data_IF_938154315192
#
_entry.id   IF_938154315192
#
_cell.length_a   1.000
_cell.length_b   1.000
_cell.length_c   1.000
_cell.angle_alpha   90.00
_cell.angle_beta   90.00
_cell.angle_gamma   90.00
#
_symmetry.space_group_name_H-M   'P 1'
#
loop_
_entity.id
_entity.type
_entity.pdbx_description
1 polymer ?
#
# COMPACT_ATOMS: atom_id res chain seq x y z
N UNK A 1 0.85 -32.62 -2.11
CA UNK A 1 0.98 -31.62 -3.31
C UNK A 1 -0.57 -32.79 -3.99
N UNK A 2 -1.48 -31.81 -4.24
CA UNK A 2 -3.14 -32.06 -4.76
C UNK A 2 -2.70 -32.60 -6.19
N UNK A 3 -2.56 -33.92 -6.27
CA UNK A 3 -2.72 -34.85 -7.24
C UNK A 3 -2.90 -34.47 -8.69
N UNK A 4 -2.09 -34.54 -9.64
CA UNK A 4 -2.37 -33.58 -10.78
C UNK A 4 -3.32 -34.17 -11.65
N UNK A 5 -3.69 -35.59 -11.44
CA UNK A 5 -5.14 -35.83 -11.92
C UNK A 5 -6.13 -35.17 -10.92
N UNK A 6 -6.37 -35.39 -10.14
CA UNK A 6 -7.53 -34.36 -9.19
C UNK A 6 -7.26 -32.74 -9.54
N UNK A 7 -6.29 -32.05 -10.16
CA UNK A 7 -6.84 -30.64 -11.35
C UNK A 7 -6.91 -30.95 -12.53
N UNK A 8 -6.97 -31.99 -13.18
CA UNK A 8 -7.34 -32.73 -14.64
C UNK A 8 -8.47 -33.05 -14.74
N UNK A 9 -9.11 -33.14 -13.62
CA UNK A 9 -10.36 -33.94 -13.58
C UNK A 9 -11.34 -32.47 -13.18
N UNK A 10 -10.86 -31.64 -13.01
CA UNK A 10 -11.85 -29.99 -13.45
C UNK A 10 -12.10 -29.85 -14.40
N UNK A 11 -11.14 -29.94 -15.72
CA UNK A 11 -11.19 -30.07 -17.00
C UNK A 11 -11.86 -30.69 -17.84
N UNK A 12 -12.31 -31.91 -17.51
CA UNK A 12 -12.54 -33.03 -18.39
C UNK A 12 -13.46 -32.77 -19.31
N UNK A 13 -14.67 -31.77 -18.91
CA UNK A 13 -15.82 -31.80 -19.61
C UNK A 13 -15.65 -30.50 -19.94
N UNK A 14 -14.65 -29.51 -20.20
CA UNK A 14 -14.57 -28.98 -20.59
C UNK A 14 -14.51 -28.24 -22.30
N UNK A 15 -14.95 -27.55 -23.30
CA UNK A 15 -14.50 -27.49 -24.52
C UNK A 15 -13.20 -27.53 -25.14
N UNK A 16 -12.52 -27.84 -25.63
CA UNK A 16 -10.95 -27.20 -25.81
C UNK A 16 -10.59 -26.13 -26.62
N UNK A 17 -11.81 -25.53 -26.94
CA UNK A 17 -11.83 -23.98 -27.23
C UNK A 17 -11.75 -23.41 -26.34
N UNK A 18 -11.98 -23.40 -25.29
CA UNK A 18 -12.31 -22.92 -23.94
C UNK A 18 -10.94 -23.20 -23.15
N UNK A 19 -10.31 -24.09 -23.33
CA UNK A 19 -8.89 -24.55 -22.50
C UNK A 19 -7.34 -23.74 -23.12
N UNK A 20 -7.61 -23.91 -24.62
CA UNK A 20 -7.22 -23.30 -25.27
C UNK A 20 -6.69 -21.99 -25.18
N UNK A 21 -8.10 -21.28 -25.21
CA UNK A 21 -8.13 -19.41 -24.50
C UNK A 21 -7.59 -19.19 -23.29
N UNK A 22 -8.02 -19.72 -22.53
CA UNK A 22 -7.07 -19.99 -20.96
C UNK A 22 -5.84 -20.33 -21.18
N UNK A 23 -5.32 -21.26 -21.42
CA UNK A 23 -3.71 -21.56 -21.43
C UNK A 23 -3.24 -19.71 -22.51
N UNK A 24 -3.57 -19.66 -23.79
CA UNK A 24 -3.05 -18.69 -24.41
C UNK A 24 -3.06 -17.30 -23.17
N UNK A 25 -4.43 -17.07 -22.72
CA UNK A 25 -4.81 -15.68 -21.70
C UNK A 25 -3.74 -16.04 -20.62
N UNK A 26 -3.21 -17.09 -20.36
CA UNK A 26 -2.20 -17.07 -18.92
C UNK A 26 -1.18 -16.66 -19.24
N UNK A 27 -0.40 -17.58 -20.77
CA UNK A 27 0.76 -17.41 -21.54
C UNK A 27 1.53 -15.78 -21.27
N UNK A 28 0.01 -15.17 -21.92
CA UNK A 28 0.15 -13.60 -22.86
C UNK A 28 0.15 -12.97 -21.62
N UNK A 29 -0.51 -12.73 -20.69
CA UNK A 29 -0.38 -12.11 -19.31
C UNK A 29 0.96 -12.81 -18.62
N UNK A 30 1.27 -13.80 -18.46
CA UNK A 30 2.56 -13.92 -17.92
C UNK A 30 3.63 -12.94 -18.52
N UNK A 31 3.68 -13.10 -19.85
CA UNK A 31 4.74 -12.18 -20.66
C UNK A 31 4.67 -10.81 -20.70
N UNK A 32 3.01 -10.03 -20.58
CA UNK A 32 2.75 -8.94 -20.37
C UNK A 32 3.38 -8.61 -18.79
N UNK A 33 2.95 -9.14 -17.85
CA UNK A 33 3.40 -9.00 -16.66
C UNK A 33 4.83 -8.93 -16.54
N UNK A 34 5.53 -10.01 -17.17
CA UNK A 34 7.02 -9.66 -16.63
C UNK A 34 7.52 -8.74 -17.92
N UNK A 35 7.28 -8.34 -19.11
CA UNK A 35 7.58 -7.10 -19.15
C UNK A 35 7.45 -5.57 -18.50
N UNK A 36 6.26 -5.63 -18.11
CA UNK A 36 5.49 -4.76 -17.40
C UNK A 36 6.62 -4.12 -16.21
N UNK A 37 7.11 -5.12 -15.54
CA UNK A 37 7.92 -4.94 -14.31
C UNK A 37 9.12 -4.67 -14.51
N UNK A 38 10.06 -5.55 -15.53
CA UNK A 38 11.12 -5.12 -16.36
C UNK A 38 10.85 -3.08 -16.80
N UNK A 39 9.92 -2.75 -17.30
CA UNK A 39 9.51 -1.27 -17.76
C UNK A 39 9.40 -0.45 -16.23
N UNK A 40 8.79 -1.04 -15.75
CA UNK A 40 8.44 -0.14 -13.85
C UNK A 40 10.09 0.01 -13.49
N UNK A 41 10.83 -0.84 -13.52
CA UNK A 41 12.18 -0.85 -12.98
C UNK A 41 12.73 -0.59 -13.33
N UNK A 42 12.75 0.10 -14.87
CA UNK A 42 13.90 0.69 -15.70
C UNK A 42 13.02 2.46 -15.85
N UNK A 43 11.92 2.79 -16.06
CA UNK A 43 11.23 4.04 -15.72
C UNK A 43 10.37 3.78 -14.60
N UNK A 44 11.07 4.32 -13.55
CA UNK A 44 10.32 4.24 -12.37
C UNK A 44 9.13 5.77 -12.46
N UNK A 45 8.19 5.30 -11.72
CA UNK A 45 6.73 6.47 -11.58
C UNK A 45 7.48 7.61 -10.91
N UNK A 46 7.56 8.43 -11.62
CA UNK A 46 7.98 10.18 -11.36
C UNK A 46 6.71 10.97 -10.83
N UNK A 47 6.54 11.16 -9.59
CA UNK A 47 4.94 12.04 -9.30
C UNK A 47 5.24 13.03 -8.97
N UNK A 48 4.87 13.98 -9.73
CA UNK A 48 5.05 15.34 -9.82
C UNK A 48 4.68 16.35 -8.61
N UNK A 49 5.87 16.55 -7.57
CA UNK A 49 5.62 17.07 -6.55
C UNK A 49 4.94 18.68 -6.38
N UNK A 50 5.17 19.90 -7.44
CA UNK A 50 4.04 20.87 -8.03
C UNK A 50 1.92 20.20 -7.66
N UNK A 51 2.08 18.99 -7.71
CA UNK A 51 0.61 18.82 -7.44
C UNK A 51 -0.18 18.38 -6.41
N UNK A 52 0.95 18.42 -5.16
CA UNK A 52 1.08 18.82 -3.56
C UNK A 52 1.12 19.83 -2.76
N UNK A 53 1.46 20.61 -3.59
CA UNK A 53 1.62 22.02 -3.12
C UNK A 53 0.00 22.63 -3.07
N UNK A 54 -0.66 22.87 -2.34
CA UNK A 54 -2.15 23.71 -2.04
C UNK A 54 -3.05 22.69 -2.70
N UNK A 55 -2.46 21.20 -2.36
CA UNK A 55 -3.40 20.18 -3.41
C UNK A 55 -5.16 20.29 -3.05
N UNK A 56 -5.62 19.98 -4.25
CA UNK A 56 -7.43 20.12 -4.34
C UNK A 56 -7.92 18.96 -5.09
N UNK A 57 -8.42 17.78 -4.51
CA UNK A 57 -8.83 16.90 -5.09
C UNK A 57 -9.94 17.62 -6.37
N UNK A 58 -9.92 17.14 -7.61
CA UNK A 58 -10.60 17.20 -8.69
C UNK A 58 -11.44 16.13 -8.86
N UNK A 59 -11.86 15.34 -7.67
CA UNK A 59 -12.80 14.39 -8.44
C UNK A 59 -13.88 14.65 -6.94
N UNK A 60 -15.54 14.64 -7.37
CA UNK A 60 -16.48 14.59 -6.57
C UNK A 60 -16.43 13.25 -5.83
N UNK A 61 -16.02 13.34 -4.38
CA UNK A 61 -15.88 12.22 -3.58
C UNK A 61 -17.47 12.59 -2.23
N UNK A 62 -17.45 11.65 -1.71
CA UNK A 62 -18.60 12.33 -0.72
C UNK A 62 -17.99 13.45 0.69
N UNK A 63 -16.75 14.01 0.12
CA UNK A 63 -16.30 14.76 0.80
C UNK A 63 -15.77 15.63 -0.21
N UNK A 64 -16.30 17.19 0.10
CA UNK A 64 -15.91 18.60 -0.74
C UNK A 64 -15.56 19.91 -0.06
N UNK A 65 -14.25 19.78 -0.30
CA UNK A 65 -13.41 20.55 0.55
C UNK A 65 -14.14 21.98 0.33
N UNK A 66 -14.96 22.16 -0.32
CA UNK A 66 -15.40 23.59 -0.58
C UNK A 66 -15.96 23.67 0.87
N UNK A 67 -16.16 22.80 1.92
CA UNK A 67 -17.03 22.31 2.72
C UNK A 67 -15.76 22.64 4.28
N UNK A 68 -14.37 22.68 4.02
CA UNK A 68 -13.95 22.59 4.97
C UNK A 68 -13.61 23.00 6.00
N UNK A 69 -14.23 24.22 6.53
CA UNK A 69 -14.37 24.97 7.42
C UNK A 69 -15.42 23.75 8.39
N UNK A 70 -16.37 23.43 8.18
CA UNK A 70 -17.33 23.19 8.24
C UNK A 70 -16.47 21.93 9.37
N UNK A 71 -16.27 20.99 8.15
CA UNK A 71 -14.99 19.55 8.43
C UNK A 71 -14.17 19.75 9.59
N UNK A 72 -14.00 20.85 9.77
CA UNK A 72 -12.68 21.30 10.78
C UNK A 72 -13.41 21.85 12.24
N UNK A 73 -14.83 22.33 12.12
CA UNK A 73 -16.00 22.59 13.67
C UNK A 73 -16.25 21.13 13.60
N UNK A 74 -16.61 20.50 13.30
CA UNK A 74 -17.06 18.92 13.54
C UNK A 74 -15.94 18.40 14.07
N UNK A 75 -14.73 18.24 13.40
CA UNK A 75 -13.67 17.66 14.38
C UNK A 75 -13.18 18.25 15.69
N UNK A 76 -13.27 19.96 15.70
CA UNK A 76 -12.42 20.63 17.03
C UNK A 76 -14.02 20.55 17.99
N UNK A 77 -15.45 19.75 18.14
CA UNK A 77 -16.48 19.66 18.48
C UNK A 77 -16.28 18.21 19.12
N UNK A 78 -15.35 17.20 18.03
CA UNK A 78 -15.25 15.68 18.99
C UNK A 78 -14.13 15.88 19.74
N UNK A 79 -12.70 16.56 19.44
CA UNK A 79 -12.24 17.43 20.52
C UNK A 79 -10.95 16.37 19.46
N UNK A 80 -11.19 16.13 18.44
CA UNK A 80 -10.33 15.01 17.87
C UNK A 80 -8.98 16.04 17.27
N UNK A 81 -8.73 17.06 17.18
CA UNK A 81 -7.63 17.89 16.22
C UNK A 81 -6.40 17.67 16.70
N UNK A 82 -6.31 18.06 17.44
CA UNK A 82 -4.66 17.40 18.56
C UNK A 82 -4.44 16.31 18.48
N UNK A 83 -5.49 15.28 18.64
CA UNK A 83 -4.91 13.46 18.29
C UNK A 83 -4.81 13.64 16.75
N UNK A 84 -5.25 13.88 15.96
CA UNK A 84 -4.96 13.85 14.43
C UNK A 84 -4.08 14.45 13.99
N UNK A 85 -3.57 15.74 14.63
CA UNK A 85 -2.48 16.18 14.44
C UNK A 85 -1.10 15.57 14.80
N UNK A 86 -1.20 14.87 16.01
CA UNK A 86 -0.23 14.40 17.14
C UNK A 86 0.01 12.85 16.18
N UNK A 87 -0.98 12.51 16.09
CA UNK A 87 -0.84 10.56 14.88
C UNK A 87 0.14 11.48 13.68
N UNK A 88 -0.68 12.18 12.99
CA UNK A 88 0.15 12.33 11.70
C UNK A 88 1.90 13.16 11.70
N UNK A 89 1.81 13.40 12.82
CA UNK A 89 2.99 13.92 13.07
C UNK A 89 4.61 12.81 13.30
N UNK A 90 3.48 11.55 14.64
CA UNK A 90 4.25 10.46 14.63
C UNK A 90 4.36 10.07 13.41
N UNK A 91 3.74 9.80 12.26
CA UNK A 91 3.98 9.37 10.86
C UNK A 91 4.98 9.95 10.19
N UNK A 92 5.22 11.28 10.31
CA UNK A 92 6.08 12.28 9.63
C UNK A 92 7.52 11.86 9.88
N UNK A 93 7.51 11.11 11.55
CA UNK A 93 9.00 10.93 11.89
C UNK A 93 9.08 9.29 11.94
N UNK A 94 8.47 8.70 11.01
CA UNK A 94 8.42 7.10 10.61
C UNK A 94 7.97 6.22 11.94
N UNK A 95 7.42 7.21 13.03
CA UNK A 95 6.63 5.63 14.09
C UNK A 95 5.29 5.40 13.89
N UNK A 96 5.27 4.32 13.98
CA UNK A 96 4.23 3.29 13.88
C UNK A 96 4.00 2.75 14.73
N UNK A 97 2.78 2.44 15.23
CA UNK A 97 2.40 1.38 16.29
C UNK A 97 1.52 -0.04 15.87
N UNK A 98 2.35 -0.76 14.93
CA UNK A 98 1.45 -1.40 13.86
C UNK A 98 1.11 -2.94 14.63
N UNK A 99 0.09 -3.78 14.93
CA UNK A 99 -0.38 -4.61 15.30
C UNK A 99 -0.61 -4.46 16.62
N UNK A 100 -0.50 -3.31 17.30
CA UNK A 100 -0.17 -3.67 19.01
C UNK A 100 1.32 -3.67 19.49
N UNK A 101 2.24 -3.51 18.48
CA UNK A 101 3.66 -3.59 18.69
C UNK A 101 4.32 -2.32 19.81
N UNK A 102 3.25 -1.32 20.02
CA UNK A 102 3.70 -0.24 20.47
C UNK A 102 4.14 0.35 19.64
N UNK A 103 4.78 2.19 19.72
CA UNK A 103 5.15 3.47 18.86
C UNK A 103 7.03 2.41 18.45
N UNK A 104 6.88 2.33 17.64
CA UNK A 104 8.18 1.83 16.45
C UNK A 104 8.59 2.79 15.35
N UNK A 105 10.18 3.31 15.31
CA UNK A 105 10.95 3.70 14.31
C UNK A 105 10.55 3.02 13.38
N UNK A 106 10.54 3.05 12.49
CA UNK A 106 10.62 2.20 11.48
C UNK A 106 11.76 2.47 10.08
N UNK A 107 12.53 3.69 10.39
CA UNK A 107 13.73 4.06 9.56
C UNK A 107 13.89 4.80 8.68
N UNK A 108 14.48 5.26 8.18
CA UNK A 108 14.36 6.69 7.20
C UNK A 108 13.24 6.42 5.48
N UNK A 109 13.68 4.93 5.27
CA UNK A 109 13.28 4.31 4.03
C UNK A 109 12.19 3.02 4.88
N UNK A 110 11.02 3.01 4.64
CA UNK A 110 9.47 2.55 5.31
C UNK A 110 10.06 1.04 4.94
N UNK A 111 10.02 -0.32 5.18
CA UNK A 111 10.34 -1.44 5.49
C UNK A 111 8.52 -2.42 4.74
N UNK A 112 8.75 -1.87 3.68
CA UNK A 112 7.33 -2.07 2.53
C UNK A 112 7.14 -3.92 2.85
N UNK A 113 8.38 -4.46 2.66
CA UNK A 113 8.94 -6.04 2.61
C UNK A 113 9.22 -6.42 3.54
N UNK A 114 9.52 -6.03 4.63
CA UNK A 114 10.15 -6.66 5.95
C UNK A 114 9.37 -6.62 7.50
N UNK A 115 9.35 -7.37 8.30
CA UNK A 115 8.93 -7.74 9.89
C UNK A 115 10.17 -7.37 10.60
N UNK A 116 9.89 -5.95 11.22
CA UNK A 116 10.46 -5.25 11.57
C UNK A 116 10.61 -5.97 13.00
N UNK A 117 9.96 -6.94 13.40
CA UNK A 117 10.30 -7.43 15.10
C UNK A 117 11.19 -8.51 14.53
N UNK A 118 11.21 -9.19 13.41
CA UNK A 118 12.14 -10.31 13.48
C UNK A 118 13.63 -9.91 12.31
N UNK A 119 13.36 -8.91 11.42
CA UNK A 119 14.40 -8.43 10.74
C UNK A 119 14.09 -9.46 9.09
N UNK A 120 13.11 -10.02 8.65
CA UNK A 120 12.55 -11.04 8.01
C UNK A 120 12.38 -10.02 6.74
N UNK A 121 13.14 -9.99 5.41
CA UNK A 121 12.70 -9.47 4.43
C UNK A 121 12.03 -10.31 3.23
N UNK A 122 11.09 -10.20 3.28
CA UNK A 122 10.58 -11.06 1.88
C UNK A 122 10.86 -10.17 0.33
N UNK A 123 10.98 -11.00 -0.78
CA UNK A 123 11.79 -10.69 -1.98
C UNK A 123 10.78 -10.07 -2.85
N UNK A 124 10.74 -9.02 -3.09
CA UNK A 124 10.12 -8.36 -3.95
C UNK A 124 9.47 -9.03 -5.04
N UNK A 125 8.87 -9.95 -5.33
CA UNK A 125 7.91 -10.92 -6.46
C UNK A 125 6.52 -11.01 -6.49
N UNK A 126 6.50 -11.73 -7.07
CA UNK A 126 4.42 -11.46 -7.49
C UNK A 126 4.13 -12.27 -6.59
N UNK A 127 2.75 -11.40 -5.63
CA UNK A 127 2.67 -12.37 -4.64
C UNK A 127 2.00 -13.41 -4.49
N UNK A 128 1.78 -14.39 -5.48
CA UNK A 128 1.49 -15.88 -5.67
C UNK A 128 3.00 -16.57 -5.74
N UNK A 129 4.15 -15.71 -5.90
CA UNK A 129 5.29 -16.68 -5.87
C UNK A 129 5.90 -16.42 -4.77
N UNK A 130 5.97 -15.32 -3.72
CA UNK A 130 6.30 -15.00 -2.64
C UNK A 130 5.43 -16.64 -1.35
N UNK A 131 6.79 -16.57 -0.75
CA UNK A 131 6.09 -17.56 0.25
C UNK A 131 5.97 -17.18 1.65
N UNK A 132 4.61 -17.15 1.73
CA UNK A 132 4.29 -16.30 3.04
C UNK A 132 4.19 -17.09 4.20
N UNK A 133 3.83 -18.18 4.19
CA UNK A 133 3.93 -19.15 5.54
C UNK A 133 5.08 -20.38 5.37
N UNK A 134 6.09 -19.90 6.37
CA UNK A 134 7.37 -20.97 6.73
C UNK A 134 7.47 -20.61 8.13
N UNK A 135 7.40 -22.40 8.56
CA UNK A 135 7.08 -22.73 9.66
C UNK A 135 8.45 -22.85 10.32
N UNK A 136 10.02 -22.67 9.42
CA UNK A 136 11.06 -22.70 9.85
C UNK A 136 11.19 -21.24 10.36
N UNK A 137 10.40 -20.15 10.16
CA UNK A 137 10.69 -18.95 10.54
C UNK A 137 9.67 -18.08 11.26
N UNK A 138 10.26 -17.20 12.52
CA UNK A 138 8.89 -16.70 13.02
C UNK A 138 8.48 -15.44 12.69
N UNK A 139 8.88 -14.72 11.74
CA UNK A 139 8.21 -13.71 10.70
C UNK A 139 6.74 -13.79 10.15
N UNK A 140 5.74 -12.64 10.69
CA UNK A 140 5.00 -12.52 10.52
C UNK A 140 4.31 -11.41 9.76
N UNK A 141 3.94 -11.99 7.74
CA UNK A 141 3.34 -11.41 7.11
C UNK A 141 2.70 -9.89 6.96
N UNK A 142 2.25 -10.26 8.22
CA UNK A 142 0.88 -9.28 8.55
C UNK A 142 1.64 -8.15 8.64
N UNK A 143 3.18 -8.15 9.28
CA UNK A 143 3.68 -6.95 9.91
C UNK A 143 3.53 -6.20 8.48
N UNK A 144 4.60 -6.23 6.94
CA UNK A 144 4.40 -5.99 5.87
C UNK A 144 3.29 -5.51 5.52
N UNK A 145 2.09 -6.35 5.47
CA UNK A 145 0.86 -6.23 4.78
C UNK A 145 0.19 -4.65 5.45
N UNK A 146 0.15 -5.01 6.92
CA UNK A 146 -0.38 -3.63 7.54
C UNK A 146 0.38 -2.10 7.31
N UNK A 147 1.50 -2.29 7.14
CA UNK A 147 2.31 -1.21 6.48
C UNK A 147 1.53 -0.84 5.36
N UNK A 148 1.65 -1.69 4.31
CA UNK A 148 1.20 -1.44 3.13
C UNK A 148 0.12 -1.76 2.67
N UNK A 149 -1.00 -1.51 3.96
CA UNK A 149 -2.17 -1.16 3.60
C UNK A 149 -2.89 0.45 3.44
N UNK A 150 -1.91 0.99 3.42
CA UNK A 150 -1.58 2.92 4.08
C UNK A 150 -2.67 3.24 4.58
N UNK A 151 -3.31 2.56 5.58
CA UNK A 151 -4.38 3.13 6.49
C UNK A 151 -3.79 4.44 7.10
N UNK A 152 -2.48 4.21 7.31
CA UNK A 152 -2.26 5.73 8.15
C UNK A 152 -2.54 7.24 6.85
N UNK A 153 -2.49 7.02 6.24
CA UNK A 153 -1.97 8.35 4.72
C UNK A 153 -3.52 8.74 5.28
N UNK A 154 -4.30 8.03 5.61
CA UNK A 154 -6.23 9.20 6.07
C UNK A 154 -5.70 10.22 7.04
N UNK A 155 -4.96 9.80 7.82
CA UNK A 155 -4.36 10.23 9.34
C UNK A 155 -3.74 11.96 8.71
N UNK A 156 -2.31 11.53 7.89
CA UNK A 156 -2.08 13.01 6.98
C UNK A 156 -2.97 13.46 6.21
N UNK A 157 -4.00 13.30 5.57
CA UNK A 157 -4.82 13.82 5.00
C UNK A 157 -5.78 14.67 5.61
N UNK A 158 -6.21 13.95 6.60
CA UNK A 158 -7.02 14.68 8.09
C UNK A 158 -5.91 15.72 8.52
N UNK A 159 -4.81 16.01 8.76
CA UNK A 159 -4.08 16.92 9.04
C UNK A 159 -3.86 17.74 8.43
N UNK A 160 -3.44 17.83 6.97
CA UNK A 160 -3.44 18.49 5.79
C UNK A 160 -4.72 19.21 5.44
N UNK A 161 -5.96 18.56 5.61
CA UNK A 161 -7.17 19.27 5.87
C UNK A 161 -7.41 20.16 7.15
N UNK A 162 -7.02 19.87 8.27
CA UNK A 162 -7.09 20.82 9.26
C UNK A 162 -6.13 22.32 9.34
N UNK A 163 -4.99 22.14 9.39
CA UNK A 163 -3.68 22.67 9.04
C UNK A 163 -3.22 23.28 7.61
N UNK A 164 -3.42 22.82 6.71
CA UNK A 164 -3.09 23.26 5.06
C UNK A 164 -1.73 23.57 5.43
N UNK A 165 -1.06 22.37 6.20
CA UNK A 165 0.73 22.38 6.04
C UNK A 165 0.76 21.41 5.00
N UNK A 166 2.02 21.69 3.55
CA UNK A 166 1.91 20.97 2.75
C UNK A 166 2.97 19.60 3.27
N UNK A 167 3.37 19.88 4.84
CA UNK A 167 4.16 18.50 4.87
C UNK A 167 3.31 17.62 4.57
N UNK A 168 2.43 17.26 5.02
CA UNK A 168 1.93 16.24 5.44
C UNK A 168 1.12 15.60 3.81
N UNK A 169 0.80 16.84 2.88
CA UNK A 169 0.59 15.93 1.56
C UNK A 169 1.86 15.31 1.12
N UNK A 170 3.46 16.50 0.96
CA UNK A 170 4.48 15.63 0.74
C UNK A 170 4.40 14.01 1.25
N UNK A 171 4.70 14.17 2.43
CA UNK A 171 4.85 12.66 3.59
C UNK A 171 4.14 11.96 2.58
N UNK A 172 2.77 11.87 2.08
CA UNK A 172 1.33 11.15 1.60
C UNK A 172 2.27 10.31 0.18
N UNK A 173 2.85 11.52 -0.56
CA UNK A 173 3.61 11.29 -1.47
C UNK A 173 4.71 10.42 -2.03
N UNK A 174 5.96 11.39 -1.00
CA UNK A 174 7.27 10.02 -1.07
C UNK A 174 6.40 9.27 -0.15
N UNK A 175 6.08 8.53 0.36
CA UNK A 175 5.59 7.29 1.03
C UNK A 175 4.90 6.66 -0.20
N UNK A 176 4.20 7.06 -1.14
CA UNK A 176 3.30 6.44 -2.14
C UNK A 176 4.78 5.65 -3.34
N UNK A 177 5.75 7.09 -3.53
CA UNK A 177 6.92 6.55 -4.43
C UNK A 177 7.52 5.48 -3.73
N UNK A 178 8.08 6.01 -2.48
CA UNK A 178 8.71 5.01 -1.41
C UNK A 178 8.48 3.45 -1.93
N UNK A 179 6.47 3.32 -1.96
CA UNK A 179 5.97 1.42 -1.57
C UNK A 179 6.31 1.71 -3.33
N UNK A 180 6.29 2.40 -4.13
CA UNK A 180 5.95 2.02 -5.50
C UNK A 180 7.43 1.51 -6.00
N UNK A 181 8.65 2.14 -5.29
CA UNK A 181 10.20 1.69 -5.94
C UNK A 181 10.83 0.36 -5.22
N UNK A 182 9.94 0.21 -4.43
CA UNK A 182 10.43 -0.88 -3.09
C UNK A 182 10.30 -2.27 -3.90
#
# INVERSE_FOLDING_TARGET
MPNITHKLLKYKNQPIKKLTKKALKKIKNKIYFSYRRYRVCKNPIDIPTDNFYSFYPKCSFFYDLKNREKYIEEIKKLGLENSIINDANLILEHKFNLLGSGEKYLGEKLPWNEDFKTGFRWENKFYKDIKIVDLNNNADVKVPWELSRFQHLFTLGKAYLITFDEKYALEFKDEIEDWILS
#
